data_IF_974610082013
#
_entry.id   IF_974610082013
#
_cell.length_a   1.000
_cell.length_b   1.000
_cell.length_c   1.000
_cell.angle_alpha   90.00
_cell.angle_beta   90.00
_cell.angle_gamma   90.00
#
_symmetry.space_group_name_H-M   'P 1'
#
loop_
_entity.id
_entity.type
_entity.pdbx_description
1 polymer ?
#
# COMPACT_ATOMS: atom_id res chain seq x y z
N UNK A 1 -5.41 3.64 3.86
CA UNK A 1 -5.77 3.19 2.30
C UNK A 1 -4.54 2.05 2.28
N UNK A 2 -5.11 1.32 1.30
CA UNK A 2 -4.23 -0.40 1.07
C UNK A 2 -4.43 -0.10 -0.55
N UNK A 3 -3.02 0.10 -1.05
CA UNK A 3 -3.04 0.29 -2.22
C UNK A 3 -1.51 -1.14 -2.97
N UNK A 4 -2.74 -1.85 -3.43
CA UNK A 4 -2.16 -3.26 -4.24
C UNK A 4 -2.42 -3.91 -3.37
N UNK A 5 -4.24 -4.28 -2.85
CA UNK A 5 -5.40 -4.63 -1.81
C UNK A 5 -5.46 -6.07 -2.57
N UNK A 6 -5.29 -6.58 -3.34
CA UNK A 6 -5.38 -7.85 -3.71
C UNK A 6 -6.71 -8.49 -3.50
N UNK A 7 -6.71 -9.22 -2.89
CA UNK A 7 -8.42 -10.09 -2.29
C UNK A 7 -8.49 -9.80 -0.52
N UNK A 8 -8.11 -8.50 0.09
CA UNK A 8 -8.22 -7.54 0.87
C UNK A 8 -7.38 -8.39 2.14
N UNK A 9 -6.28 -8.99 2.02
CA UNK A 9 -5.79 -9.73 2.99
C UNK A 9 -5.67 -8.75 4.50
N UNK A 10 -5.32 -7.55 3.76
CA UNK A 10 -4.75 -6.33 5.22
C UNK A 10 -6.29 -5.36 5.18
N UNK A 11 -7.24 -5.31 3.67
CA UNK A 11 -8.21 -4.17 3.84
C UNK A 11 -8.90 -4.64 4.93
N UNK A 12 -8.94 -6.03 4.98
CA UNK A 12 -10.61 -6.23 5.52
C UNK A 12 -10.05 -6.32 7.29
N UNK A 13 -9.28 -6.63 8.00
CA UNK A 13 -8.83 -6.67 9.20
C UNK A 13 -8.18 -5.03 9.42
N UNK A 14 -7.73 -4.33 8.43
CA UNK A 14 -7.62 -2.67 8.54
C UNK A 14 -9.29 -2.14 9.14
N UNK A 15 -10.27 -2.85 8.12
CA UNK A 15 -11.71 -1.89 8.59
C UNK A 15 -12.29 -2.11 9.69
N UNK A 16 -12.17 -3.20 10.00
CA UNK A 16 -12.70 -3.90 11.98
C UNK A 16 -11.47 -2.93 12.26
N UNK A 17 -10.35 -2.78 12.55
CA UNK A 17 -9.10 -2.02 13.90
C UNK A 17 -9.77 -0.62 13.54
N UNK A 18 -10.20 0.00 12.21
CA UNK A 18 -10.40 1.26 12.21
C UNK A 18 -11.59 1.81 12.68
N UNK A 19 -12.60 1.10 13.19
CA UNK A 19 -13.60 0.75 13.34
C UNK A 19 -14.98 1.26 12.64
N UNK A 20 -15.88 1.44 12.98
CA UNK A 20 -17.34 2.04 12.04
C UNK A 20 -16.98 3.41 11.57
N UNK A 21 -16.33 4.29 12.08
CA UNK A 21 -15.80 5.87 12.01
C UNK A 21 -15.03 6.10 10.92
N UNK A 22 -14.28 5.47 11.05
CA UNK A 22 -12.98 4.80 10.02
C UNK A 22 -13.44 4.70 8.67
N UNK A 23 -12.37 4.76 7.64
CA UNK A 23 -12.63 4.15 6.47
C UNK A 23 -11.13 3.83 5.88
N UNK A 24 -11.58 2.70 5.12
CA UNK A 24 -10.76 2.23 4.27
C UNK A 24 -10.88 1.70 3.03
N UNK A 25 -9.91 2.34 2.16
CA UNK A 25 -9.95 2.54 0.72
C UNK A 25 -9.00 1.29 0.19
N UNK A 26 -9.62 0.69 -0.68
CA UNK A 26 -8.75 -1.01 -0.98
C UNK A 26 -8.48 -0.40 -2.79
N UNK A 27 -7.31 0.15 -3.34
CA UNK A 27 -6.70 -0.08 -4.44
C UNK A 27 -6.23 -1.34 -5.07
N UNK A 28 -6.68 -1.79 -6.38
CA UNK A 28 -6.12 -2.77 -6.95
C UNK A 28 -6.27 -2.38 -8.81
N UNK A 29 -5.22 -2.83 -9.22
CA UNK A 29 -5.32 -2.97 -10.42
C UNK A 29 -5.97 -4.67 -11.37
N UNK A 30 -6.20 -5.70 -10.57
CA UNK A 30 -7.38 -6.20 -10.73
C UNK A 30 -8.64 -6.43 -10.62
N UNK A 31 -9.34 -5.78 -11.01
CA UNK A 31 -10.61 -5.96 -10.73
C UNK A 31 -11.15 -7.24 -10.25
N UNK A 32 -10.94 -7.98 -10.83
CA UNK A 32 -11.49 -9.68 -10.23
C UNK A 32 -11.14 -9.74 -8.82
N UNK A 33 -9.98 -9.35 -8.11
CA UNK A 33 -9.90 -9.47 -6.71
C UNK A 33 -10.56 -8.28 -6.27
N UNK A 34 -10.54 -7.22 -6.60
CA UNK A 34 -11.36 -5.85 -5.61
C UNK A 34 -13.30 -6.63 -5.64
N UNK A 35 -13.49 -7.00 -6.67
CA UNK A 35 -14.41 -7.63 -6.95
C UNK A 35 -15.02 -8.92 -5.93
N UNK A 36 -14.05 -9.91 -5.12
CA UNK A 36 -13.46 -10.43 -4.31
C UNK A 36 -13.82 -9.87 -3.16
N UNK A 37 -12.64 -8.84 -3.08
CA UNK A 37 -12.93 -8.28 -1.72
C UNK A 37 -14.11 -7.60 -1.11
N UNK A 38 -14.79 -6.97 -2.38
CA UNK A 38 -15.98 -6.56 -1.72
C UNK A 38 -16.81 -7.37 -1.25
N UNK A 39 -17.22 -8.06 -1.84
CA UNK A 39 -18.19 -9.63 -1.80
C UNK A 39 -17.60 -10.07 -0.05
N UNK A 40 -16.51 -10.35 0.32
CA UNK A 40 -15.91 -11.18 1.85
C UNK A 40 -16.15 -9.50 2.72
N UNK A 41 -15.96 -8.36 2.36
CA UNK A 41 -16.34 -7.21 3.20
C UNK A 41 -17.84 -6.99 3.31
N UNK A 42 -18.69 -7.48 2.72
CA UNK A 42 -19.90 -7.21 2.81
C UNK A 42 -20.62 -8.55 3.60
N UNK A 43 -20.09 -9.74 3.46
CA UNK A 43 -20.25 -11.13 4.45
C UNK A 43 -19.79 -10.80 5.90
N UNK A 44 -18.37 -10.05 6.13
CA UNK A 44 -18.40 -9.92 7.05
C UNK A 44 -19.12 -8.36 8.13
N UNK A 45 -20.26 -8.25 6.87
CA UNK A 45 -20.72 -6.38 7.47
C UNK A 45 -19.56 -5.59 7.58
N UNK A 46 -18.62 -5.12 6.39
CA UNK A 46 -18.04 -4.31 6.87
C UNK A 46 -18.47 -3.40 5.70
N UNK A 47 -19.03 -2.31 6.45
CA UNK A 47 -19.85 -1.33 5.60
C UNK A 47 -18.75 -0.03 5.39
N UNK A 48 -17.61 -0.11 5.97
CA UNK A 48 -16.08 0.96 6.18
C UNK A 48 -15.32 0.56 4.66
N UNK A 49 -15.61 -0.12 4.12
CA UNK A 49 -14.51 -1.09 2.69
C UNK A 49 -14.88 -0.25 1.38
N UNK A 50 -14.34 0.44 1.20
CA UNK A 50 -14.42 1.18 -0.30
C UNK A 50 -13.40 0.74 -1.47
N UNK A 51 -13.99 -0.01 -2.37
CA UNK A 51 -12.91 -0.61 -3.34
C UNK A 51 -13.11 0.66 -4.47
N UNK A 52 -11.61 0.55 -5.45
CA UNK A 52 -11.39 1.30 -6.43
C UNK A 52 -10.41 0.60 -7.48
N UNK A 53 -10.97 0.33 -7.96
CA UNK A 53 -10.32 -0.05 -9.60
C UNK A 53 -9.64 0.69 -11.08
N UNK A 54 -8.15 0.85 -10.24
CA UNK A 54 -7.45 2.09 -10.63
C UNK A 54 -5.70 1.53 -10.29
N UNK A 55 -4.89 2.42 -11.19
CA UNK A 55 -4.05 2.30 -11.36
C UNK A 55 -2.92 3.53 -10.36
N UNK A 56 -2.49 3.59 -9.43
CA UNK A 56 -2.16 3.80 -8.57
C UNK A 56 -0.42 4.84 -9.29
N UNK A 57 -0.17 4.09 -9.70
CA UNK A 57 1.39 4.70 -11.07
C UNK A 57 0.81 6.20 -11.80
N UNK A 58 -0.32 6.36 -12.31
CA UNK A 58 -0.84 7.31 -13.01
C UNK A 58 -0.90 8.69 -12.30
N UNK A 59 -0.94 9.88 -12.86
CA UNK A 59 -1.08 11.07 -12.27
C UNK A 59 -3.01 11.10 -11.91
N UNK A 60 -3.28 11.34 -10.49
CA UNK A 60 -4.39 11.06 -10.07
C UNK A 60 -5.10 9.92 -10.07
N UNK A 61 -4.15 8.51 -10.41
CA UNK A 61 -4.41 7.37 -10.53
C UNK A 61 -5.03 6.72 -9.07
N UNK A 62 -5.04 7.16 -7.86
CA UNK A 62 -6.48 6.83 -7.18
C UNK A 62 -7.35 7.24 -6.61
N UNK A 63 -7.50 8.13 -7.75
CA UNK A 63 -8.97 8.87 -7.89
C UNK A 63 -9.74 9.19 -7.02
N UNK A 64 -8.32 9.63 -6.14
CA UNK A 64 -8.63 10.26 -4.48
C UNK A 64 -8.31 11.78 -4.63
N UNK A 65 -9.06 12.65 -3.68
CA UNK A 65 -8.64 14.11 -3.68
C UNK A 65 -6.98 14.45 -2.86
N UNK A 66 -6.71 15.21 -2.71
CA UNK A 66 -5.44 15.52 -2.45
C UNK A 66 -5.66 15.92 -0.48
N UNK A 67 -4.61 15.21 -0.22
CA UNK A 67 -4.12 15.55 1.43
C UNK A 67 -5.96 14.40 2.34
N UNK A 68 -6.24 13.41 1.85
CA UNK A 68 -7.62 12.68 2.05
C UNK A 68 -6.99 11.77 3.65
N UNK A 69 -5.65 11.09 3.16
CA UNK A 69 -5.27 9.83 3.74
C UNK A 69 -4.75 9.92 4.29
N UNK A 70 -4.68 9.41 5.89
CA UNK A 70 -3.90 9.66 6.84
C UNK A 70 -3.32 8.33 7.21
N UNK A 71 -3.18 7.20 6.92
CA UNK A 71 -1.97 6.30 6.56
C UNK A 71 -2.31 5.56 5.07
N UNK A 72 -1.21 5.49 4.43
CA UNK A 72 -1.31 4.29 3.63
C UNK A 72 -0.13 3.32 3.41
N UNK A 73 -0.95 2.24 3.31
CA UNK A 73 -0.34 1.17 3.48
C UNK A 73 0.07 0.34 1.84
N UNK A 74 1.75 -0.29 1.74
CA UNK A 74 2.37 -1.06 0.73
C UNK A 74 2.67 -2.19 1.35
N UNK A 75 1.94 -3.38 0.86
CA UNK A 75 2.28 -4.54 1.63
C UNK A 75 2.58 -5.47 0.19
N UNK A 76 3.38 -5.94 -0.17
CA UNK A 76 3.88 -7.16 -1.19
C UNK A 76 3.61 -6.48 -2.42
N UNK A 77 3.77 -5.44 -2.60
CA UNK A 77 3.30 -4.81 -3.94
C UNK A 77 4.22 -3.73 -4.54
N UNK A 78 4.93 -2.93 -3.46
CA UNK A 78 6.12 -1.74 -4.07
C UNK A 78 7.48 -3.00 -5.26
N UNK A 79 7.74 -3.89 -5.18
CA UNK A 79 8.26 -4.61 -6.05
C UNK A 79 7.94 -4.89 -7.63
N UNK A 80 6.41 -4.97 -7.83
CA UNK A 80 5.80 -5.25 -8.74
C UNK A 80 5.61 -3.72 -9.35
N UNK A 81 5.38 -2.32 -8.58
CA UNK A 81 5.76 -1.20 -9.10
C UNK A 81 6.48 -0.93 -10.27
N UNK A 82 5.88 -0.88 -11.94
CA UNK A 82 7.17 -0.44 -12.39
C UNK A 82 7.47 1.38 -12.79
N UNK A 83 6.54 2.16 -12.21
CA UNK A 83 6.44 3.90 -12.18
C UNK A 83 6.81 4.28 -10.85
N UNK A 84 7.52 3.70 -9.97
CA UNK A 84 7.86 4.09 -8.31
C UNK A 84 7.77 5.67 -8.32
N UNK A 85 8.60 6.31 -9.12
CA UNK A 85 8.17 7.32 -9.18
C UNK A 85 6.82 8.25 -9.17
N UNK A 86 6.16 7.79 -9.84
CA UNK A 86 4.39 8.10 -10.31
C UNK A 86 3.80 7.87 -9.03
N UNK A 87 4.15 6.26 -8.60
CA UNK A 87 3.45 6.14 -7.32
C UNK A 87 3.41 6.84 -6.46
N UNK A 88 5.03 7.11 -6.09
CA UNK A 88 5.36 8.25 -4.54
C UNK A 88 4.78 9.42 -4.86
N UNK A 89 4.73 10.17 -5.84
CA UNK A 89 4.60 11.39 -6.31
C UNK A 89 2.68 11.22 -6.34
N UNK A 90 2.08 10.38 -6.27
CA UNK A 90 0.83 9.92 -6.42
C UNK A 90 0.58 9.79 -4.68
N UNK A 91 1.66 9.19 -4.09
CA UNK A 91 1.13 8.79 -2.05
C UNK A 91 1.45 10.77 -1.25
N UNK A 92 2.35 10.99 -2.11
CA UNK A 92 2.74 12.36 -1.91
C UNK A 92 1.54 12.99 -1.39
N UNK A 93 0.87 13.70 -3.06
CA UNK A 93 -0.55 14.50 -3.04
C UNK A 93 -1.51 13.74 -2.28
N UNK A 94 -1.77 12.26 -2.41
CA UNK A 94 -3.07 11.95 -1.17
C UNK A 94 -3.10 12.02 0.34
N UNK A 95 -1.79 11.84 0.81
CA UNK A 95 -1.35 12.18 2.39
C UNK A 95 -1.76 12.95 2.85
N UNK A 96 -2.24 13.41 4.12
CA UNK A 96 -2.16 14.74 4.73
C UNK A 96 -0.58 14.97 5.43
N UNK A 97 -0.69 15.99 5.87
CA UNK A 97 0.61 16.28 6.30
C UNK A 97 0.85 15.41 7.17
N UNK A 98 1.44 14.97 7.90
CA UNK A 98 2.13 14.21 9.06
C UNK A 98 0.85 12.99 9.08
N UNK A 99 0.76 12.54 7.58
CA UNK A 99 0.19 11.18 7.37
C UNK A 99 1.19 10.38 7.23
N UNK A 100 1.48 8.89 7.01
CA UNK A 100 2.30 7.86 6.65
C UNK A 100 2.00 6.87 5.91
N UNK A 101 3.06 6.50 5.74
CA UNK A 101 3.28 5.26 4.50
C UNK A 101 3.92 3.69 5.41
N UNK A 102 3.35 3.02 5.75
CA UNK A 102 3.44 1.39 5.90
C UNK A 102 4.07 0.76 4.77
N UNK A 103 5.20 0.28 4.53
CA UNK A 103 5.75 -0.15 3.52
C UNK A 103 6.59 -1.50 4.34
N UNK A 104 6.00 -2.73 3.67
CA UNK A 104 6.21 -3.89 3.55
C UNK A 104 6.70 -4.35 2.62
N UNK A 105 8.23 -5.32 2.48
CA UNK A 105 8.21 -5.62 0.86
C UNK A 105 9.36 -6.65 1.36
N UNK A 106 10.11 -7.30 -0.12
CA UNK A 106 10.31 -8.74 0.38
C UNK A 106 12.29 -8.43 0.42
N UNK A 107 12.75 -8.75 1.34
CA UNK A 107 14.07 -8.51 1.43
C UNK A 107 15.00 -9.40 0.16
N UNK A 108 14.25 -10.46 -0.77
CA UNK A 108 15.12 -11.49 -1.29
C UNK A 108 14.02 -12.36 -1.69
N UNK A 109 14.80 -12.64 -3.03
CA UNK A 109 13.94 -13.99 -3.43
C UNK A 109 14.13 -15.62 -3.17
N UNK A 110 13.61 -16.51 -2.22
CA UNK A 110 14.29 -17.06 -1.24
C UNK A 110 12.80 -18.86 -2.20
N UNK A 111 14.01 -19.38 -2.93
CA UNK A 111 13.65 -20.84 -3.32
C UNK A 111 11.83 -21.27 -4.09
N UNK A 112 11.82 -20.09 -4.86
CA UNK A 112 10.47 -20.24 -5.20
C UNK A 112 9.37 -19.63 -4.40
N UNK A 113 9.52 -18.98 -3.51
CA UNK A 113 8.96 -18.08 -2.52
C UNK A 113 9.26 -16.58 -2.63
N UNK A 114 8.20 -15.69 -2.52
CA UNK A 114 8.73 -14.22 -3.28
C UNK A 114 9.04 -13.85 -4.59
N UNK A 115 9.25 -12.65 -4.83
CA UNK A 115 9.60 -12.24 -5.91
C UNK A 115 10.80 -12.49 -6.76
N UNK A 116 10.61 -12.76 -8.07
CA UNK A 116 11.84 -12.90 -9.06
C UNK A 116 12.91 -12.02 -8.88
N UNK A 117 14.55 -12.47 -8.23
CA UNK A 117 16.00 -11.76 -8.14
C UNK A 117 15.62 -9.83 -9.01
N UNK A 118 15.34 -9.82 -9.96
CA UNK A 118 15.68 -9.08 -10.79
C UNK A 118 14.39 -7.73 -10.42
N UNK A 119 13.10 -8.50 -9.25
CA UNK A 119 12.33 -7.60 -8.98
C UNK A 119 12.49 -6.93 -7.85
N UNK A 120 13.35 -7.46 -6.61
CA UNK A 120 13.22 -6.97 -5.41
C UNK A 120 13.81 -5.85 -5.19
N UNK A 121 13.26 -4.78 -4.96
CA UNK A 121 13.71 -3.91 -4.13
C UNK A 121 14.00 -3.49 -2.75
N UNK A 122 15.96 -3.51 -2.62
CA UNK A 122 16.33 -3.41 -1.46
C UNK A 122 15.93 -2.67 -0.70
N UNK A 123 15.72 -2.81 0.91
CA UNK A 123 15.34 -1.62 2.11
C UNK A 123 15.95 -0.59 1.73
N UNK A 124 17.12 -0.55 1.66
CA UNK A 124 17.86 0.77 1.52
C UNK A 124 17.75 1.18 0.27
N UNK A 125 17.78 1.06 -0.71
CA UNK A 125 17.21 1.57 -2.33
C UNK A 125 15.75 2.18 -2.25
N UNK A 126 14.69 1.00 -1.50
CA UNK A 126 13.34 1.81 -1.30
C UNK A 126 13.07 2.66 -0.43
N UNK A 127 13.72 2.75 1.05
CA UNK A 127 14.26 3.97 1.87
C UNK A 127 14.59 5.34 0.75
N UNK A 128 15.74 5.29 -0.06
CA UNK A 128 16.10 6.67 -0.89
C UNK A 128 15.13 7.04 -1.54
N UNK A 129 14.40 6.38 -2.46
CA UNK A 129 13.34 6.63 -3.20
C UNK A 129 12.23 7.29 -3.08
N UNK A 130 11.82 6.87 -1.54
CA UNK A 130 11.03 7.67 -0.71
C UNK A 130 11.73 9.28 -0.14
N UNK A 131 13.02 9.01 0.22
CA UNK A 131 13.31 10.49 0.71
C UNK A 131 13.32 11.54 -0.68
N UNK A 132 14.20 10.95 -1.51
CA UNK A 132 14.20 11.49 -2.67
C UNK A 132 12.51 12.30 -3.53
N UNK A 133 11.81 11.49 -3.24
CA UNK A 133 10.55 11.87 -3.53
C UNK A 133 9.86 12.67 -2.15
N UNK A 134 10.46 13.27 -1.21
CA UNK A 134 10.33 14.28 -0.12
C UNK A 134 9.80 13.86 0.65
N UNK A 135 9.38 12.60 1.08
CA UNK A 135 9.47 11.50 2.43
C UNK A 135 10.46 11.69 3.48
N UNK A 136 9.90 11.67 4.90
CA UNK A 136 10.86 11.16 5.62
C UNK A 136 11.11 9.74 6.19
N UNK A 137 12.26 10.08 6.58
CA UNK A 137 12.32 7.93 7.38
C UNK A 137 12.07 8.62 8.84
N UNK A 138 10.51 7.04 9.01
CA UNK A 138 10.35 7.37 10.86
C UNK A 138 11.22 6.54 11.68
N UNK A 139 10.74 4.80 11.28
CA UNK A 139 11.33 3.89 11.67
C UNK A 139 11.41 2.91 11.18
N UNK A 140 12.42 1.42 11.03
CA UNK A 140 12.09 0.22 11.06
C UNK A 140 11.24 -0.71 11.81
N UNK A 141 10.32 -1.61 10.76
CA UNK A 141 9.09 -2.12 11.90
C UNK A 141 9.96 -3.87 11.48
N UNK A 142 9.48 -4.81 12.79
CA UNK A 142 9.56 -6.34 12.42
C UNK A 142 8.74 -6.81 11.37
N UNK A 143 9.47 -7.13 10.23
CA UNK A 143 7.90 -7.68 9.50
C UNK A 143 8.40 -9.01 9.32
N UNK A 144 8.98 -9.84 9.59
CA UNK A 144 9.61 -11.77 9.78
C UNK A 144 11.06 -11.60 9.01
N UNK A 145 10.64 -12.81 8.79
CA UNK A 145 12.61 -13.30 8.38
C UNK A 145 12.28 -13.14 7.15
N UNK A 146 11.26 -12.83 5.64
CA UNK A 146 11.30 -12.89 4.15
C UNK A 146 11.21 -10.98 3.89
N UNK A 147 10.59 -10.66 4.65
CA UNK A 147 10.61 -9.33 4.33
C UNK A 147 11.16 -7.68 5.26
N UNK A 148 11.06 -6.84 4.77
CA UNK A 148 11.60 -5.94 5.46
C UNK A 148 10.70 -4.76 5.53
N UNK A 149 10.38 -3.91 6.70
CA UNK A 149 9.31 -2.84 7.08
C UNK A 149 9.63 -2.06 7.79
N UNK A 150 9.24 -0.62 7.33
CA UNK A 150 9.09 0.67 7.42
C UNK A 150 8.18 1.58 7.67
N UNK A 151 8.22 2.90 8.87
CA UNK A 151 7.01 3.64 8.70
C UNK A 151 7.74 4.67 7.87
N UNK A 152 7.31 5.64 6.73
CA UNK A 152 7.93 6.43 6.37
C UNK A 152 6.48 7.90 6.73
N UNK A 153 6.89 9.11 7.20
CA UNK A 153 6.14 10.04 6.74
C UNK A 153 6.52 10.98 5.78
N UNK A 154 4.93 11.67 5.93
CA UNK A 154 4.82 12.74 4.66
C UNK A 154 4.75 13.62 4.93
#
# INVERSE_FOLDING_TARGET
>A
MDVGSGVGTYSLPLATLVGPEGTVVAIDIQKVKLDRLYAEAQKAGLQNVHVVWSDAELPNGTKLADTVADVVILTNVFFLIDDKQGLLTELKRILKKGGMVLLVDWTGSFDGIGPHPNRVVPKDTARDMFMRAGFTFGRDINAGAYHYGMIINN
#
